data_IF_887365922824
#
_entry.id   IF_887365922824
#
_cell.length_a   1.000
_cell.length_b   1.000
_cell.length_c   1.000
_cell.angle_alpha   90.00
_cell.angle_beta   90.00
_cell.angle_gamma   90.00
#
_symmetry.space_group_name_H-M   'P 1'
#
loop_
_entity.id
_entity.type
_entity.pdbx_description
1 polymer ?
#
# COMPACT_ATOMS: atom_id res chain seq x y z
N UNK A 1 39.41 8.86 7.90
CA UNK A 1 38.54 9.62 9.02
C UNK A 1 37.21 9.98 8.18
N UNK A 2 35.76 9.19 8.08
CA UNK A 2 34.62 9.68 8.50
C UNK A 2 34.04 10.22 9.34
N UNK A 3 33.65 11.81 8.92
CA UNK A 3 32.89 12.35 10.29
C UNK A 3 32.15 12.33 10.56
N UNK A 4 31.27 12.69 11.30
CA UNK A 4 30.20 12.61 12.55
C UNK A 4 29.07 12.36 11.27
N UNK A 5 28.68 11.03 11.20
CA UNK A 5 27.62 11.26 10.16
C UNK A 5 26.00 12.35 11.06
N UNK A 6 25.77 13.24 10.43
CA UNK A 6 24.84 13.65 11.00
C UNK A 6 23.63 13.18 10.29
N UNK A 7 22.63 12.68 11.38
CA UNK A 7 21.00 12.07 11.17
C UNK A 7 20.38 13.11 10.88
N UNK A 8 19.63 11.78 10.00
CA UNK A 8 18.61 13.19 8.74
C UNK A 8 17.60 13.60 9.64
N UNK A 9 17.06 14.50 9.27
CA UNK A 9 15.75 15.41 10.09
C UNK A 9 14.95 14.43 10.23
N UNK A 10 14.27 13.55 9.60
CA UNK A 10 13.35 12.47 9.41
C UNK A 10 13.21 11.52 10.84
N UNK A 11 14.76 11.82 11.07
CA UNK A 11 14.55 10.61 12.40
C UNK A 11 14.35 11.23 13.59
N UNK A 12 14.88 13.08 13.45
CA UNK A 12 13.91 13.76 14.31
C UNK A 12 12.61 13.77 14.63
N UNK A 13 12.22 14.05 13.33
CA UNK A 13 10.18 14.41 13.51
C UNK A 13 9.87 12.79 13.54
N UNK A 14 10.30 11.65 13.95
CA UNK A 14 9.65 10.70 13.61
C UNK A 14 10.03 10.24 15.36
N UNK A 15 11.37 10.63 15.93
CA UNK A 15 11.67 10.63 17.65
C UNK A 15 10.04 11.25 17.78
N UNK A 16 9.88 12.64 17.67
CA UNK A 16 8.77 13.17 17.93
C UNK A 16 7.28 12.99 17.78
N UNK A 17 7.03 12.00 17.16
CA UNK A 17 6.00 10.99 16.58
C UNK A 17 6.31 10.47 17.38
N UNK A 18 6.81 9.37 17.93
CA UNK A 18 6.70 8.21 18.64
C UNK A 18 6.74 9.76 20.37
N UNK A 19 6.74 10.04 20.72
CA UNK A 19 6.05 10.56 21.47
C UNK A 19 5.34 11.52 21.98
N UNK A 20 4.64 12.23 20.98
CA UNK A 20 3.43 12.84 21.05
C UNK A 20 2.20 12.16 19.95
N UNK A 21 2.49 11.13 18.92
CA UNK A 21 1.37 10.45 17.84
C UNK A 21 0.89 11.95 17.07
N UNK A 22 1.39 13.41 16.99
CA UNK A 22 1.03 14.12 15.90
C UNK A 22 1.60 13.43 14.67
N UNK A 23 0.82 13.01 14.16
CA UNK A 23 1.14 12.54 12.65
C UNK A 23 1.04 13.69 11.59
N UNK A 24 -0.22 14.73 12.37
CA UNK A 24 0.00 16.10 11.23
C UNK A 24 1.07 16.67 11.00
N UNK A 25 2.19 16.93 12.51
CA UNK A 25 3.36 17.27 12.00
C UNK A 25 4.40 16.43 11.62
N UNK A 26 4.11 15.23 12.21
CA UNK A 26 5.58 14.54 11.17
C UNK A 26 5.51 14.63 9.75
N UNK A 27 4.05 14.46 9.08
CA UNK A 27 3.36 14.61 7.58
C UNK A 27 4.30 15.49 7.07
N UNK A 28 3.69 17.30 7.51
CA UNK A 28 4.25 18.48 7.21
C UNK A 28 6.07 18.61 7.80
N UNK A 29 6.44 18.16 8.19
CA UNK A 29 7.90 18.25 8.57
C UNK A 29 8.53 17.77 7.61
N UNK A 30 7.87 16.30 7.25
CA UNK A 30 9.01 15.54 6.79
C UNK A 30 8.49 16.18 4.87
N UNK A 31 7.37 16.30 4.55
CA UNK A 31 6.74 16.53 3.06
C UNK A 31 7.53 17.87 2.69
N UNK A 32 7.75 18.68 3.88
CA UNK A 32 8.86 19.98 3.75
C UNK A 32 10.16 19.84 3.32
N UNK A 33 10.73 18.69 4.16
CA UNK A 33 12.28 18.45 3.45
C UNK A 33 13.10 17.59 3.05
N UNK A 34 11.54 16.88 2.23
CA UNK A 34 11.84 15.54 1.75
C UNK A 34 10.95 14.97 0.24
N UNK A 35 11.85 14.58 -0.60
CA UNK A 35 10.87 14.19 -1.88
C UNK A 35 11.05 12.57 -1.71
N UNK A 36 10.00 11.77 -2.19
CA UNK A 36 9.80 10.43 -2.01
C UNK A 36 11.36 9.62 -2.61
N UNK A 37 11.58 9.63 -3.67
CA UNK A 37 13.01 9.59 -4.10
C UNK A 37 14.12 9.84 -2.84
N UNK A 38 13.95 10.66 -2.12
CA UNK A 38 14.60 10.63 -0.78
C UNK A 38 14.38 9.45 0.12
N UNK A 39 13.62 9.62 0.31
CA UNK A 39 12.57 8.61 1.78
C UNK A 39 13.20 7.32 0.90
N UNK A 40 12.55 7.09 -0.13
CA UNK A 40 13.19 5.51 -0.95
C UNK A 40 14.67 5.27 -0.58
N UNK A 41 15.61 6.45 -0.72
CA UNK A 41 16.98 6.07 -0.64
C UNK A 41 17.27 5.70 1.21
N UNK A 42 16.60 6.25 2.13
CA UNK A 42 16.45 6.52 3.24
C UNK A 42 16.34 5.26 3.69
N UNK A 43 15.15 4.54 3.00
CA UNK A 43 14.28 3.13 3.63
C UNK A 43 15.33 2.05 3.79
N UNK A 44 16.48 2.59 3.39
CA UNK A 44 17.51 1.27 3.36
C UNK A 44 18.48 1.48 3.48
N UNK A 45 18.58 2.73 4.75
CA UNK A 45 19.21 2.60 5.31
C UNK A 45 19.99 2.18 6.66
N UNK A 46 21.51 1.90 7.09
CA UNK A 46 21.96 1.19 8.02
C UNK A 46 21.53 0.68 9.39
N UNK A 47 21.11 2.11 9.94
CA UNK A 47 20.40 2.39 11.05
C UNK A 47 18.92 1.94 11.08
N UNK A 48 18.36 1.23 11.65
CA UNK A 48 16.94 0.72 11.55
C UNK A 48 15.80 2.13 11.99
N UNK A 49 16.24 2.96 12.73
CA UNK A 49 15.52 4.12 13.19
C UNK A 49 14.82 4.76 12.00
N UNK A 50 15.87 5.18 11.18
CA UNK A 50 15.89 5.59 9.84
C UNK A 50 15.08 5.44 8.45
N UNK A 51 15.51 3.94 9.00
CA UNK A 51 14.58 3.19 7.86
C UNK A 51 12.69 3.24 8.15
N UNK A 52 12.73 2.91 9.55
CA UNK A 52 11.21 3.39 10.10
C UNK A 52 10.90 4.41 9.66
N UNK A 53 11.42 6.01 10.22
CA UNK A 53 11.15 6.97 9.72
C UNK A 53 10.73 7.09 8.22
N UNK A 54 12.07 6.32 7.48
CA UNK A 54 11.04 6.58 5.97
C UNK A 54 10.07 5.99 5.38
N UNK A 55 10.08 4.79 5.82
CA UNK A 55 9.11 3.68 5.60
C UNK A 55 7.45 4.20 5.81
N UNK A 56 6.98 4.80 7.36
CA UNK A 56 6.17 5.70 7.74
C UNK A 56 6.11 6.88 6.57
N UNK A 57 7.02 7.69 6.45
CA UNK A 57 6.94 9.05 5.95
C UNK A 57 6.41 8.46 4.15
N UNK A 58 6.78 7.19 3.84
CA UNK A 58 6.36 6.62 2.25
C UNK A 58 4.78 6.47 2.29
N UNK A 59 4.69 5.84 3.36
CA UNK A 59 3.10 5.07 3.80
C UNK A 59 2.01 6.42 3.91
N UNK A 60 2.67 7.34 4.61
CA UNK A 60 1.55 8.42 5.02
C UNK A 60 1.15 10.05 3.60
N UNK A 61 2.59 9.42 3.05
CA UNK A 61 3.12 11.01 2.15
C UNK A 61 2.81 10.56 1.16
N UNK A 62 2.84 9.51 0.61
CA UNK A 62 2.95 8.95 -0.88
C UNK A 62 2.17 8.36 -1.60
N UNK A 63 1.71 8.54 -3.31
CA UNK A 63 1.37 7.61 -3.84
C UNK A 63 1.60 6.48 -4.02
N UNK A 64 0.73 5.82 -5.00
CA UNK A 64 1.02 4.18 -5.72
C UNK A 64 2.76 4.47 -6.35
N UNK A 65 3.64 5.32 -6.98
CA UNK A 65 4.96 5.52 -7.00
C UNK A 65 5.79 4.94 -6.17
N UNK A 66 5.01 5.02 -4.36
CA UNK A 66 6.06 4.43 -3.41
C UNK A 66 6.16 3.15 -3.61
N UNK A 67 4.83 2.22 -4.39
CA UNK A 67 4.70 1.03 -4.19
C UNK A 67 6.32 0.15 -3.81
N UNK A 68 6.32 -0.01 -5.17
CA UNK A 68 8.32 -0.71 -5.05
C UNK A 68 9.14 -0.32 -4.06
N UNK A 69 9.00 0.84 -3.25
CA UNK A 69 10.10 1.11 -2.01
C UNK A 69 9.38 0.27 -1.00
N UNK A 70 8.02 0.52 -0.72
CA UNK A 70 6.96 -0.43 0.42
C UNK A 70 6.73 -1.70 0.58
N UNK A 71 7.31 -2.10 -0.69
CA UNK A 71 7.04 -3.96 -1.42
C UNK A 71 8.70 -4.18 -0.61
N UNK A 72 9.96 -3.73 -1.18
CA UNK A 72 11.09 -4.20 -0.93
C UNK A 72 10.82 -4.00 0.74
N UNK A 73 10.33 -3.04 1.84
CA UNK A 73 10.69 -2.79 2.40
C UNK A 73 9.81 -3.72 3.34
N UNK A 74 8.53 -4.55 3.09
CA UNK A 74 8.38 -5.94 3.38
C UNK A 74 9.62 -6.92 4.03
N UNK A 75 10.72 -7.50 3.63
CA UNK A 75 11.30 -7.81 3.34
C UNK A 75 12.39 -7.55 4.60
N UNK A 76 12.59 -6.55 5.30
CA UNK A 76 13.39 -5.82 6.19
C UNK A 76 13.66 -6.40 7.15
N UNK A 77 14.69 -6.91 7.65
CA UNK A 77 15.17 -7.50 8.48
C UNK A 77 14.47 -6.94 10.45
N UNK A 78 14.15 -5.61 9.72
CA UNK A 78 13.43 -5.00 11.69
C UNK A 78 12.19 -5.16 11.37
N UNK A 79 11.11 -5.78 12.41
CA UNK A 79 9.76 -5.88 12.61
C UNK A 79 8.85 -4.90 12.24
N UNK A 80 9.54 -3.54 13.13
CA UNK A 80 8.87 -2.53 12.95
C UNK A 80 8.72 -1.82 11.50
N UNK A 81 9.48 -1.83 10.87
CA UNK A 81 9.51 -1.48 9.18
C UNK A 81 8.82 -2.28 8.44
N UNK A 82 8.87 -3.59 8.74
CA UNK A 82 7.93 -4.68 7.75
C UNK A 82 6.23 -4.12 7.86
N UNK A 83 6.00 -4.30 9.37
CA UNK A 83 5.14 -3.93 9.97
C UNK A 83 4.02 -2.06 9.18
N UNK A 84 5.36 -1.32 9.61
CA UNK A 84 4.94 -0.24 8.55
C UNK A 84 5.09 -0.04 7.20
N UNK A 85 5.64 -1.01 6.41
CA UNK A 85 5.60 -1.19 5.20
C UNK A 85 4.55 -1.96 4.84
N UNK A 86 3.52 -2.57 5.85
CA UNK A 86 2.50 -3.27 5.25
C UNK A 86 1.12 -2.42 5.65
N UNK A 87 1.35 -1.40 6.75
CA UNK A 87 0.15 -0.32 6.90
C UNK A 87 0.28 0.56 5.70
N UNK A 88 1.58 0.54 5.44
CA UNK A 88 1.92 2.38 4.19
C UNK A 88 1.49 1.30 2.72
N UNK A 89 1.80 0.30 2.41
CA UNK A 89 1.90 -0.07 1.19
C UNK A 89 0.03 -0.30 0.70
N UNK A 90 -0.69 -0.79 1.72
CA UNK A 90 -2.27 -0.63 1.45
C UNK A 90 -3.47 0.38 1.44
N UNK A 91 -2.18 1.62 2.12
CA UNK A 91 -2.81 2.75 2.18
C UNK A 91 -2.29 3.18 0.63
N UNK A 92 -1.44 3.30 0.40
CA UNK A 92 -1.10 3.66 -1.36
C UNK A 92 -1.84 3.04 -2.21
N UNK A 93 -2.49 1.82 -2.35
CA UNK A 93 -3.23 1.14 -2.98
C UNK A 93 -4.55 1.80 -3.33
N UNK A 94 -5.02 2.15 -1.93
CA UNK A 94 -6.10 3.03 -1.82
C UNK A 94 -6.09 4.29 -2.30
N UNK A 95 -5.07 4.66 -2.18
CA UNK A 95 -4.82 6.54 -2.84
C UNK A 95 -4.25 6.07 -4.20
N UNK A 96 -4.18 5.49 -5.02
CA UNK A 96 -4.03 5.13 -6.33
C UNK A 96 -5.14 6.12 -7.18
N UNK A 97 -4.89 6.61 -8.08
CA UNK A 97 -5.48 7.09 -9.40
C UNK A 97 -6.27 8.55 -9.25
N UNK A 98 -7.40 9.08 -9.53
CA UNK A 98 -7.75 10.38 -9.52
C UNK A 98 -9.27 9.97 -8.05
N UNK A 99 -9.43 11.27 -7.76
CA UNK A 99 -10.69 10.78 -6.67
C UNK A 99 -11.71 10.50 -7.12
N UNK A 100 -12.34 10.81 -8.15
CA UNK A 100 -13.53 9.97 -8.87
C UNK A 100 -13.20 8.08 -8.42
N UNK A 101 -11.88 8.38 -9.24
CA UNK A 101 -11.57 6.65 -8.91
C UNK A 101 -11.12 6.13 -7.86
N UNK A 102 -10.77 7.01 -7.12
CA UNK A 102 -10.51 6.57 -5.62
C UNK A 102 -11.97 6.26 -5.11
N UNK A 103 -13.23 7.19 -5.18
CA UNK A 103 -14.37 7.43 -4.57
C UNK A 103 -15.16 5.68 -5.04
N UNK A 104 -14.96 5.38 -6.25
CA UNK A 104 -15.75 3.98 -7.10
C UNK A 104 -14.50 2.97 -6.29
N UNK A 105 -13.49 3.08 -5.98
CA UNK A 105 -12.64 1.67 -5.30
C UNK A 105 -13.41 1.83 -3.90
N UNK A 106 -13.72 2.75 -3.51
CA UNK A 106 -14.08 2.81 -1.83
C UNK A 106 -15.41 1.63 -2.23
N UNK A 107 -16.16 2.54 -3.03
CA UNK A 107 -17.56 1.89 -3.24
C UNK A 107 -17.62 0.56 -3.29
N UNK A 108 -16.45 -0.12 -4.34
CA UNK A 108 -16.36 -1.61 -4.47
C UNK A 108 -16.06 -2.50 -2.92
N UNK A 109 -15.06 -2.06 -2.32
CA UNK A 109 -14.29 -2.26 -1.40
C UNK A 109 -15.56 -2.19 -0.24
N UNK A 110 -16.66 -1.48 0.05
CA UNK A 110 -17.78 -1.23 1.01
C UNK A 110 -18.74 -2.47 0.41
N UNK A 111 -19.03 -2.63 -0.78
CA UNK A 111 -20.04 -3.45 -1.51
C UNK A 111 -19.67 -5.10 -0.78
N UNK A 112 -18.34 -5.55 -0.67
CA UNK A 112 -17.77 -6.41 -0.59
C UNK A 112 -18.07 -7.26 0.94
N UNK A 113 -17.78 -5.69 2.00
CA UNK A 113 -17.69 -5.56 3.41
C UNK A 113 -19.31 -5.50 3.36
N UNK A 114 -20.42 -5.30 2.84
CA UNK A 114 -21.91 -5.52 2.99
C UNK A 114 -22.06 -6.33 2.62
N UNK A 115 -21.49 -7.14 1.62
CA UNK A 115 -21.67 -8.73 1.08
C UNK A 115 -22.86 -8.62 -0.13
N UNK A 116 -22.17 -7.70 -0.90
CA UNK A 116 -23.17 -7.55 -2.02
C UNK A 116 -22.57 -7.77 -3.24
N UNK A 117 -21.85 -9.31 -3.13
CA UNK A 117 -20.85 -9.05 -4.15
C UNK A 117 -21.52 -9.24 -5.50
N UNK A 118 -22.85 -9.31 -5.97
CA UNK A 118 -23.02 -9.51 -7.20
C UNK A 118 -23.07 -7.97 -7.97
N UNK A 119 -23.33 -6.75 -6.61
CA UNK A 119 -23.01 -5.30 -7.35
C UNK A 119 -21.45 -5.01 -7.38
N UNK A 120 -20.83 -5.47 -6.46
CA UNK A 120 -19.42 -5.16 -6.15
C UNK A 120 -18.94 -6.01 -7.74
N UNK A 121 -19.14 -7.30 -8.09
CA UNK A 121 -18.47 -7.62 -9.18
C UNK A 121 -18.52 -6.61 -10.50
N UNK A 122 -20.14 -6.26 -10.29
CA UNK A 122 -20.89 -5.39 -11.73
C UNK A 122 -19.97 -4.06 -11.22
N UNK A 123 -19.66 -3.54 -9.96
CA UNK A 123 -19.09 -2.04 -9.86
C UNK A 123 -17.81 -2.02 -10.27
N UNK A 124 -16.80 -3.19 -9.53
CA UNK A 124 -15.51 -3.48 -10.01
C UNK A 124 -14.59 -3.17 -11.55
N UNK A 125 -16.23 -4.04 -12.24
CA UNK A 125 -15.94 -4.28 -13.56
C UNK A 125 -15.77 -2.76 -14.79
N UNK A 126 -16.92 -2.39 -14.16
CA UNK A 126 -16.94 -0.53 -14.26
C UNK A 126 -15.92 0.18 -14.33
N UNK A 127 -15.17 -0.11 -13.06
CA UNK A 127 -14.21 0.61 -12.94
C UNK A 127 -12.79 0.30 -13.50
N UNK A 128 -12.78 -1.47 -14.05
CA UNK A 128 -11.56 -1.68 -14.85
C UNK A 128 -11.54 -1.18 -16.01
N UNK A 129 -12.85 -1.14 -16.83
CA UNK A 129 -13.25 -0.88 -18.09
C UNK A 129 -12.39 0.75 -17.89
N UNK A 130 -12.26 1.35 -17.08
CA UNK A 130 -11.86 3.01 -17.09
C UNK A 130 -9.88 2.47 -17.05
N UNK A 131 -10.30 1.90 -15.66
CA UNK A 131 -8.85 2.13 -15.29
C UNK A 131 -8.66 0.70 -14.74
N UNK A 132 -7.75 -0.46 -15.72
CA UNK A 132 -7.72 -1.68 -16.07
C UNK A 132 -6.00 -2.08 -15.12
N UNK A 133 -5.35 -1.27 -14.73
CA UNK A 133 -4.19 -0.71 -13.96
C UNK A 133 -4.57 -0.71 -12.57
N UNK A 134 -5.77 -0.91 -12.01
CA UNK A 134 -5.63 -0.86 -10.44
C UNK A 134 -5.94 -2.43 -9.78
N UNK A 135 -4.64 -2.66 -9.52
CA UNK A 135 -4.82 -4.31 -8.92
C UNK A 135 -5.84 -4.29 -7.80
N UNK A 136 -6.12 -3.36 -6.98
CA UNK A 136 -6.95 -3.94 -5.79
C UNK A 136 -8.08 -3.77 -6.23
N UNK A 137 -8.67 -3.39 -7.40
CA UNK A 137 -10.37 -3.38 -7.90
C UNK A 137 -10.23 -4.66 -8.68
N UNK A 138 -9.42 -5.55 -8.89
CA UNK A 138 -8.95 -6.53 -9.53
C UNK A 138 -9.28 -7.68 -8.35
N UNK A 139 -8.48 -7.57 -7.39
CA UNK A 139 -8.49 -8.26 -5.99
C UNK A 139 -10.12 -8.15 -5.41
N UNK A 140 -10.57 -7.04 -5.68
CA UNK A 140 -11.90 -6.85 -4.65
C UNK A 140 -12.88 -8.04 -5.62
N UNK A 141 -12.72 -7.58 -6.69
CA UNK A 141 -13.58 -8.17 -7.72
C UNK A 141 -13.34 -9.82 -7.73
N UNK A 142 -12.15 -9.89 -7.48
CA UNK A 142 -11.22 -11.48 -7.14
C UNK A 142 -12.49 -12.14 -5.99
N UNK A 143 -12.08 -11.15 -4.67
CA UNK A 143 -12.75 -11.43 -3.70
C UNK A 143 -14.47 -11.43 -3.41
N UNK A 144 -15.11 -10.91 -4.37
CA UNK A 144 -16.75 -10.71 -4.79
C UNK A 144 -16.61 -12.66 -5.15
N UNK A 145 -15.96 -12.55 -6.56
CA UNK A 145 -16.16 -14.01 -7.50
C UNK A 145 -16.01 -14.80 -6.64
N UNK A 146 -15.22 -15.01 -5.70
CA UNK A 146 -14.68 -16.39 -4.41
C UNK A 146 -16.01 -16.81 -3.85
N UNK A 147 -16.84 -15.35 -3.11
CA UNK A 147 -17.99 -15.22 -2.43
C UNK A 147 -18.81 -15.64 -3.10
N UNK A 148 -19.60 -15.56 -4.60
CA UNK A 148 -19.96 -16.06 -5.53
C UNK A 148 -19.95 -17.57 -5.83
N UNK A 149 -19.00 -18.52 -5.12
CA UNK A 149 -18.47 -19.60 -5.80
C UNK A 149 -17.87 -19.64 -6.98
N UNK A 150 -17.36 -18.57 -7.87
CA UNK A 150 -17.19 -18.52 -9.09
C UNK A 150 -15.63 -18.61 -8.54
N UNK A 151 -15.01 -19.13 -8.51
CA UNK A 151 -13.38 -19.68 -8.06
C UNK A 151 -12.23 -19.09 -9.43
N UNK A 152 -13.15 -20.00 -10.65
CA UNK A 152 -11.58 -19.39 -11.62
C UNK A 152 -11.68 -18.13 -11.86
N UNK A 153 -13.16 -17.27 -12.02
CA UNK A 153 -13.22 -15.81 -11.98
C UNK A 153 -12.34 -15.22 -10.99
N UNK A 154 -12.32 -15.51 -9.99
CA UNK A 154 -11.66 -15.21 -8.48
C UNK A 154 -10.36 -15.45 -8.19
N UNK A 155 -9.89 -16.43 -9.01
CA UNK A 155 -8.11 -17.00 -9.75
C UNK A 155 -7.55 -16.08 -10.58
N UNK A 156 -8.63 -15.75 -11.87
CA UNK A 156 -8.27 -15.11 -12.94
C UNK A 156 -7.86 -13.63 -12.49
N UNK A 157 -8.90 -12.72 -11.78
CA UNK A 157 -8.79 -11.56 -11.05
C UNK A 157 -7.44 -11.62 -10.22
N UNK A 158 -7.32 -12.14 -9.87
CA UNK A 158 -6.05 -11.92 -8.62
C UNK A 158 -4.86 -12.50 -9.45
N UNK A 159 -4.73 -13.22 -10.45
CA UNK A 159 -3.53 -13.50 -11.15
C UNK A 159 -3.33 -11.55 -11.80
N UNK A 160 -4.22 -11.48 -12.45
CA UNK A 160 -4.25 -9.63 -12.79
C UNK A 160 -3.75 -8.92 -11.76
N UNK A 161 -4.30 -8.78 -10.92
CA UNK A 161 -3.66 -8.30 -9.82
C UNK A 161 -2.25 -8.38 -9.21
N UNK A 162 -1.53 -9.29 -9.53
CA UNK A 162 -0.40 -9.50 -9.20
C UNK A 162 0.70 -9.42 -10.05
N UNK A 163 0.02 -9.40 -11.18
CA UNK A 163 0.80 -8.69 -12.72
C UNK A 163 1.00 -7.46 -12.30
N UNK A 164 -0.29 -6.70 -11.78
CA UNK A 164 0.31 -5.72 -12.03
C UNK A 164 0.74 -4.86 -11.07
N UNK A 165 0.89 -5.76 -9.49
CA UNK A 165 1.44 -5.53 -8.42
C UNK A 165 1.83 -6.25 -7.70
N UNK A 166 3.20 -7.09 -7.74
CA UNK A 166 3.67 -8.38 -7.31
C UNK A 166 3.75 -8.14 -5.97
N UNK A 167 3.58 -7.21 -5.02
CA UNK A 167 3.54 -7.17 -3.58
C UNK A 167 2.19 -7.11 -2.89
N UNK A 168 0.91 -7.37 -3.87
CA UNK A 168 -0.30 -7.32 -3.67
C UNK A 168 -0.26 -8.84 -3.07
N UNK A 169 -0.13 -8.74 -1.64
CA UNK A 169 -0.07 -10.69 -1.00
C UNK A 169 -1.58 -10.51 -0.59
N UNK A 170 -2.99 -9.94 -0.80
CA UNK A 170 -3.93 -9.96 -0.51
C UNK A 170 -4.47 -10.90 -1.90
N UNK A 171 -3.92 -10.70 -2.90
CA UNK A 171 -4.71 -11.09 -4.20
C UNK A 171 -3.82 -12.65 -4.66
N UNK A 172 -2.48 -12.84 -3.70
CA UNK A 172 -1.78 -14.18 -3.35
C UNK A 172 -2.26 -15.39 -2.64
N UNK A 173 -3.07 -14.76 -1.65
CA UNK A 173 -3.42 -15.05 -0.77
C UNK A 173 -4.75 -16.10 -1.22
N UNK A 174 -5.87 -14.75 -0.87
CA UNK A 174 -7.15 -15.21 -2.14
C UNK A 174 -7.00 -16.60 -3.73
N UNK A 175 -5.86 -15.99 -4.42
CA UNK A 175 -5.67 -17.00 -4.96
C UNK A 175 -5.64 -18.45 -4.76
N UNK A 176 -4.84 -18.23 -3.78
CA UNK A 176 -4.33 -19.42 -3.68
C UNK A 176 -5.62 -20.07 -2.30
N UNK A 177 -6.28 -19.47 -2.09
CA UNK A 177 -7.80 -19.75 -1.32
C UNK A 177 -8.68 -20.19 -2.26
N UNK A 178 -8.96 -20.00 -3.36
CA UNK A 178 -9.72 -20.25 -5.12
C UNK A 178 -9.44 -21.47 -5.63
N UNK A 179 -8.15 -22.33 -4.70
CA UNK A 179 -7.76 -23.60 -5.41
C UNK A 179 -7.55 -24.30 -4.51
N UNK A 180 -8.19 -24.48 -3.04
CA UNK A 180 -8.16 -25.37 -2.50
C UNK A 180 -10.31 -25.75 -2.16
#
# INVERSE_FOLDING_TARGET
MSGPTLDPAVLTAYQQYLADEDSTRFIRLTGALYTFGTLERLSVHPRREVRRAAVLGLGLLGGYECNDALGKALLDEDRVVRNLAETGIRAVWLRAGNDEQRRHLGEVIRLNLSQDYGECVRLASTLLEQVPWFAEAWNQRAIACYNLGRYQDSVDDSHQALEINPYHFGAAAGMGQSYL
#
